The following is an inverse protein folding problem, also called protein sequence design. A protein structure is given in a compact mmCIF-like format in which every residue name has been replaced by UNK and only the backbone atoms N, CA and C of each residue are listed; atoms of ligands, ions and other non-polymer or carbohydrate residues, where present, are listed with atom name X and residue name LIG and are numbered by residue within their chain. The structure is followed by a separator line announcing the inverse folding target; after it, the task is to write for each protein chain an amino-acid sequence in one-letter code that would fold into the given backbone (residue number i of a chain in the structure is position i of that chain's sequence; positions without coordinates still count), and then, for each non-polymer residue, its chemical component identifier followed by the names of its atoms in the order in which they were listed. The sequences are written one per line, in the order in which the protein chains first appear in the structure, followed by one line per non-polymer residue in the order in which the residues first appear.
data_IF_178273181852
#
_entry.id   IF_178273181852
#
_cell.length_a   1.000
_cell.length_b   1.000
_cell.length_c   1.000
_cell.angle_alpha   90.00
_cell.angle_beta   90.00
_cell.angle_gamma   90.00
#
_symmetry.space_group_name_H-M   'P 1'
#
loop_
_entity.id
_entity.type
_entity.pdbx_description
1 polymer ?
#
# COMPACT_ATOMS: atom_id res chain seq x y z
N UNK A 1 -11.57 1.27 0.01
CA UNK A 1 -10.49 1.90 -1.10
C UNK A 1 -9.40 2.59 0.06
N UNK A 2 -8.27 1.73 -0.19
CA UNK A 2 -7.01 2.18 0.36
C UNK A 2 -5.85 3.08 -0.93
N UNK A 3 -6.03 4.67 -0.90
CA UNK A 3 -5.49 5.56 -2.00
C UNK A 3 -5.79 6.59 -2.40
N UNK A 4 -5.33 7.20 -3.67
CA UNK A 4 -5.90 8.52 -3.46
C UNK A 4 -7.04 8.68 -3.66
N UNK A 5 -8.51 9.44 -3.32
CA UNK A 5 -9.55 9.33 -3.48
C UNK A 5 -9.73 10.72 -5.18
N UNK A 6 -10.92 10.69 -5.34
CA UNK A 6 -10.83 11.44 -6.26
C UNK A 6 -10.54 12.91 -5.89
N UNK A 7 -10.57 13.34 -6.65
CA UNK A 7 -9.95 14.95 -6.82
C UNK A 7 -11.94 16.06 -6.32
N UNK A 8 -11.41 16.45 -5.30
CA UNK A 8 -12.50 16.65 -4.29
C UNK A 8 -13.08 16.18 -3.62
N UNK A 9 -12.94 15.06 -3.36
CA UNK A 9 -13.44 14.25 -1.76
C UNK A 9 -13.18 14.73 -0.49
N UNK A 10 -14.46 14.62 -0.07
CA UNK A 10 -14.32 14.82 1.42
C UNK A 10 -14.55 14.04 2.08
N UNK A 11 -14.12 14.09 3.29
CA UNK A 11 -14.10 13.08 4.64
C UNK A 11 -14.62 13.89 5.64
N UNK A 12 -16.05 13.46 6.38
CA UNK A 12 -16.31 14.43 7.68
C UNK A 12 -15.63 13.53 8.60
N UNK A 13 -15.39 15.06 9.85
CA UNK A 13 -14.63 14.43 10.70
C UNK A 13 -14.84 15.36 11.97
N UNK A 14 -14.86 14.21 13.37
CA UNK A 14 -15.07 14.77 14.49
C UNK A 14 -14.37 15.94 14.68
N UNK A 15 -14.66 17.28 15.11
CA UNK A 15 -13.69 18.40 14.98
C UNK A 15 -13.48 18.60 16.80
N UNK A 16 -14.46 18.29 17.60
CA UNK A 16 -14.66 18.23 19.11
C UNK A 16 -13.36 16.91 19.31
N UNK A 17 -13.50 15.88 19.20
CA UNK A 17 -12.60 14.69 19.29
C UNK A 17 -11.06 15.40 18.79
N UNK A 18 -11.20 15.80 17.30
CA UNK A 18 -9.90 16.04 17.29
C UNK A 18 -8.89 17.03 17.70
N UNK A 19 -9.63 18.39 18.37
CA UNK A 19 -9.02 19.10 18.93
C UNK A 19 -9.04 18.70 20.79
N UNK A 20 -10.01 17.81 21.49
CA UNK A 20 -9.68 17.67 22.92
C UNK A 20 -8.55 16.86 23.16
N UNK A 21 -8.15 15.84 22.40
CA UNK A 21 -7.48 14.43 21.50
C UNK A 21 -6.05 14.61 21.09
N UNK A 22 -6.01 16.33 20.82
CA UNK A 22 -4.91 17.27 19.75
C UNK A 22 -4.48 15.86 18.48
N UNK A 23 -5.62 15.17 18.29
CA UNK A 23 -5.08 14.45 17.03
C UNK A 23 -5.07 15.19 15.49
N UNK A 24 -4.14 14.38 14.77
CA UNK A 24 -3.55 15.21 13.60
C UNK A 24 -3.90 14.43 12.49
N UNK A 25 -4.57 14.84 11.33
CA UNK A 25 -4.93 14.35 10.13
C UNK A 25 -3.61 14.85 9.15
N UNK A 26 -3.07 14.30 8.70
CA UNK A 26 -1.83 13.73 7.85
C UNK A 26 -1.80 13.99 6.35
N UNK A 27 -1.61 14.23 5.64
CA UNK A 27 -1.56 13.63 4.44
C UNK A 27 -0.42 13.14 3.41
N UNK A 28 -0.27 11.86 2.80
CA UNK A 28 0.51 11.12 2.60
C UNK A 28 0.94 10.38 1.11
N UNK A 29 1.60 11.03 0.32
CA UNK A 29 1.86 10.47 -0.68
C UNK A 29 3.26 9.14 -0.82
N UNK A 30 2.72 8.35 -1.81
CA UNK A 30 3.97 7.32 -1.76
C UNK A 30 4.71 7.53 0.16
N UNK A 31 4.14 7.38 0.81
CA UNK A 31 4.95 6.77 1.96
C UNK A 31 6.07 8.07 2.63
N UNK A 32 6.04 9.16 1.98
CA UNK A 32 6.31 10.15 2.22
C UNK A 32 8.10 10.47 2.25
N UNK A 33 8.24 9.10 1.30
CA UNK A 33 9.94 8.86 1.22
C UNK A 33 10.83 9.28 0.51
N UNK A 34 12.12 9.41 0.72
CA UNK A 34 13.09 9.47 -0.84
C UNK A 34 13.46 8.38 -1.12
N UNK A 35 12.96 7.90 -1.97
CA UNK A 35 13.05 6.53 -2.98
C UNK A 35 14.73 6.10 -3.01
N UNK A 36 15.62 6.94 -3.53
CA UNK A 36 17.23 6.41 -3.79
C UNK A 36 17.62 5.95 -2.22
N UNK A 37 17.33 6.66 -0.52
CA UNK A 37 17.45 6.27 0.39
C UNK A 37 16.28 5.04 1.08
N UNK A 38 15.42 4.97 0.56
CA UNK A 38 13.98 4.37 1.37
C UNK A 38 14.09 2.82 0.65
N UNK A 39 14.01 2.52 -0.54
CA UNK A 39 13.78 1.40 -0.97
C UNK A 39 15.64 0.24 -0.77
N UNK A 40 16.39 0.87 -0.96
CA UNK A 40 17.73 -0.01 -0.37
C UNK A 40 18.04 -0.53 0.74
N UNK A 41 17.30 0.46 1.87
CA UNK A 41 16.70 -0.38 3.60
C UNK A 41 15.68 -1.22 3.26
N UNK A 42 14.57 -1.08 2.83
CA UNK A 42 13.55 -1.87 2.84
C UNK A 42 14.21 -3.08 1.98
N UNK A 43 14.72 -3.17 0.98
CA UNK A 43 15.43 -4.79 0.72
C UNK A 43 16.26 -5.24 1.61
N UNK A 44 17.10 -4.50 2.23
CA UNK A 44 17.96 -5.19 3.10
C UNK A 44 17.61 -5.64 4.46
N UNK A 45 16.26 -4.69 4.49
CA UNK A 45 14.97 -5.53 5.35
C UNK A 45 14.31 -6.87 4.85
N UNK A 46 14.07 -6.99 4.19
CA UNK A 46 13.84 -7.75 3.16
C UNK A 46 14.64 -9.27 3.56
N UNK A 47 15.85 -8.98 2.77
CA UNK A 47 17.43 -10.38 2.71
C UNK A 47 17.78 -10.38 4.38
N UNK A 48 17.37 -9.56 5.10
CA UNK A 48 17.88 -10.25 6.34
C UNK A 48 16.73 -10.48 7.12
N UNK A 49 15.59 -10.96 6.76
CA UNK A 49 13.91 -11.53 7.30
C UNK A 49 13.46 -10.35 8.11
N UNK A 50 13.40 -8.99 7.90
CA UNK A 50 12.87 -8.19 9.05
C UNK A 50 11.59 -7.73 8.46
N UNK A 51 11.34 -8.03 7.20
CA UNK A 51 10.19 -7.56 6.40
C UNK A 51 9.92 -8.68 5.57
N UNK A 52 8.88 -9.48 5.83
CA UNK A 52 8.78 -10.37 4.81
C UNK A 52 7.35 -10.65 4.16
N UNK A 53 7.95 -9.22 3.05
CA UNK A 53 6.93 -8.99 1.72
C UNK A 53 7.03 -10.04 0.92
N UNK A 54 7.49 -11.20 1.10
CA UNK A 54 7.87 -12.29 0.34
C UNK A 54 5.90 -12.83 0.23
N UNK A 55 5.55 -12.78 1.67
CA UNK A 55 4.06 -13.88 1.72
C UNK A 55 3.58 -13.00 1.59
N UNK A 56 3.24 -11.81 1.00
CA UNK A 56 1.93 -10.98 0.50
C UNK A 56 1.95 -11.40 -1.17
N UNK A 57 3.29 -12.24 -1.32
CA UNK A 57 3.07 -11.78 -3.29
C UNK A 57 2.51 -13.25 -3.26
N UNK A 58 1.70 -13.17 -4.63
CA UNK A 58 1.08 -14.33 -5.19
C UNK A 58 1.88 -13.99 -6.92
N UNK A 59 2.21 -14.50 -7.18
CA UNK A 59 2.83 -14.96 -8.68
C UNK A 59 1.77 -15.69 -10.01
N UNK A 60 1.63 -14.16 -10.92
CA UNK A 60 1.01 -15.21 -11.70
C UNK A 60 1.72 -15.19 -13.38
N UNK A 61 1.51 -15.62 -14.27
CA UNK A 61 2.21 -15.47 -15.72
C UNK A 61 1.26 -14.88 -16.53
N UNK A 62 2.25 -13.60 -17.06
CA UNK A 62 2.24 -12.75 -17.78
C UNK A 62 0.68 -12.79 -18.34
N UNK A 63 0.52 -13.94 -19.10
CA UNK A 63 -1.03 -14.44 -19.65
C UNK A 63 -2.20 -14.19 -18.75
N UNK A 64 -2.25 -14.28 -17.13
CA UNK A 64 -2.87 -14.78 -16.71
C UNK A 64 -3.54 -13.23 -15.67
N UNK A 65 -3.20 -12.22 -16.71
CA UNK A 65 -3.21 -10.38 -15.98
C UNK A 65 -5.06 -10.62 -15.51
N UNK A 66 -5.87 -10.61 -15.87
CA UNK A 66 -7.36 -10.39 -15.94
C UNK A 66 -7.72 -11.11 -14.67
N UNK A 67 -7.30 -12.54 -14.57
CA UNK A 67 -7.11 -13.38 -13.29
C UNK A 67 -6.40 -12.40 -11.83
N UNK A 68 -5.21 -12.23 -12.34
CA UNK A 68 -4.55 -11.60 -11.09
C UNK A 68 -5.13 -9.97 -10.68
N UNK A 69 -5.89 -9.40 -11.57
CA UNK A 69 -6.52 -8.51 -11.23
C UNK A 69 -7.55 -8.80 -10.41
N UNK A 70 -8.32 -9.90 -10.86
CA UNK A 70 -9.70 -10.15 -10.15
C UNK A 70 -9.59 -10.61 -9.12
N UNK A 71 -8.25 -11.72 -8.61
CA UNK A 71 -8.25 -11.98 -7.38
C UNK A 71 -7.83 -10.95 -6.30
N UNK A 72 -6.54 -9.71 -6.58
CA UNK A 72 -6.69 -8.44 -6.27
C UNK A 72 -7.64 -7.88 -5.76
N UNK A 73 -8.59 -7.79 -6.68
CA UNK A 73 -9.55 -7.08 -6.44
C UNK A 73 -11.01 -7.88 -5.05
N UNK A 74 -10.55 -9.28 -5.34
CA UNK A 74 -11.48 -9.81 -4.40
C UNK A 74 -10.67 -10.36 -3.28
N UNK A 75 -8.77 -9.77 -2.84
CA UNK A 75 -8.83 -9.45 -1.90
C UNK A 75 -7.72 -11.83 -2.00
N UNK A 76 -8.35 -12.18 -2.73
CA UNK A 76 -7.48 -13.38 -3.12
C UNK A 76 -6.13 -13.56 -3.46
N UNK A 77 -5.73 -11.90 -3.70
CA UNK A 77 -4.46 -12.02 -3.69
C UNK A 77 -4.30 -10.58 -3.15
N UNK A 78 -3.32 -10.62 -2.00
CA UNK A 78 -2.96 -9.48 -1.67
C UNK A 78 -1.68 -8.46 -2.70
N UNK A 79 -1.12 -8.93 -2.81
CA UNK A 79 0.13 -8.40 -3.86
C UNK A 79 0.19 -9.21 -5.23
N UNK A 80 0.02 -8.93 -6.27
CA UNK A 80 -0.48 -9.86 -7.35
C UNK A 80 1.02 -9.31 -7.99
N UNK A 81 2.08 -10.27 -8.08
CA UNK A 81 3.13 -10.20 -9.60
C UNK A 81 3.46 -10.31 -10.37
N UNK A 82 3.11 -10.06 -11.52
CA UNK A 82 3.36 -11.25 -13.12
C UNK A 82 4.61 -11.38 -13.44
N UNK A 83 5.05 -12.40 -13.48
CA UNK A 83 6.04 -13.20 -14.06
C UNK A 83 5.92 -13.62 -15.27
N UNK A 84 7.13 -13.53 -16.33
CA UNK A 84 7.48 -13.29 -17.43
C UNK A 84 6.61 -15.07 -18.17
#
# INVERSE_FOLDING_TARGET
MVGVPACGATAPLDVADLVNESKRVIGVVEGRSNPPEFLPRLAAMMGGGRLPVGELIKTFPLRDIERAAEEMRTGLAVKPVLAP
#
